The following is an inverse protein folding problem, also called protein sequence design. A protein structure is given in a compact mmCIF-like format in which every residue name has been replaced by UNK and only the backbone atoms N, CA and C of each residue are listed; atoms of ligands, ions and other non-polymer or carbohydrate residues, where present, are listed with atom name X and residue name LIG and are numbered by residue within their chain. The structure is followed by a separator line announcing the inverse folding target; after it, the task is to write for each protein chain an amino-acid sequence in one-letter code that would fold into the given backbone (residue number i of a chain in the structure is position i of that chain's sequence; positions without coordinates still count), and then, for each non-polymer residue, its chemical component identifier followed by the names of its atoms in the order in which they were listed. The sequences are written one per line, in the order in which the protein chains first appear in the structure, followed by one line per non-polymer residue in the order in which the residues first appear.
data_IF_052971924014
#
_entry.id   IF_052971924014
#
_cell.length_a   1.000
_cell.length_b   1.000
_cell.length_c   1.000
_cell.angle_alpha   90.00
_cell.angle_beta   90.00
_cell.angle_gamma   90.00
#
_symmetry.space_group_name_H-M   'P 1'
#
loop_
_entity.id
_entity.type
_entity.pdbx_description
1 polymer ?
#
# COMPACT_ATOMS: atom_id res chain seq x y z
N UNK A 1 15.35 -62.81 5.81
CA UNK A 1 16.14 -61.66 5.43
C UNK A 1 15.28 -60.28 5.49
N UNK A 2 14.68 -60.05 6.31
CA UNK A 2 14.96 -58.94 7.74
C UNK A 2 14.37 -57.66 6.66
N UNK A 3 13.39 -56.80 6.97
CA UNK A 3 13.15 -55.74 7.80
C UNK A 3 13.51 -54.33 7.46
N UNK A 4 12.92 -53.47 7.25
CA UNK A 4 11.48 -52.68 8.67
C UNK A 4 11.24 -51.27 7.77
N UNK A 5 10.15 -51.02 7.47
CA UNK A 5 9.37 -50.00 8.19
C UNK A 5 9.77 -48.82 8.30
N UNK A 6 8.86 -47.67 8.33
CA UNK A 6 7.63 -47.27 8.39
C UNK A 6 7.76 -45.63 7.85
N UNK A 7 6.68 -44.71 7.93
CA UNK A 7 5.47 -44.81 7.94
C UNK A 7 4.41 -43.87 7.19
N UNK A 8 3.64 -44.20 7.57
CA UNK A 8 2.35 -43.96 6.46
C UNK A 8 1.22 -42.19 6.91
N UNK A 9 1.03 -41.80 5.85
CA UNK A 9 -0.06 -40.47 5.71
C UNK A 9 -1.47 -41.40 6.11
N UNK A 10 -2.10 -40.63 6.92
CA UNK A 10 -3.56 -41.15 6.80
C UNK A 10 -4.56 -40.04 7.08
N UNK A 11 -5.33 -40.34 6.26
CA UNK A 11 -6.68 -39.21 5.85
C UNK A 11 -8.21 -39.65 6.89
N UNK A 12 -8.31 -38.89 7.36
CA UNK A 12 -9.78 -38.85 7.43
C UNK A 12 -10.34 -37.65 8.94
N UNK A 13 -11.62 -37.12 8.99
CA UNK A 13 -13.07 -36.48 8.36
C UNK A 13 -13.81 -35.89 9.24
N UNK A 14 -14.00 -34.66 8.60
CA UNK A 14 -15.61 -33.97 8.70
C UNK A 14 -15.79 -33.96 10.73
N UNK A 15 -16.38 -32.85 10.66
CA UNK A 15 -17.76 -32.14 11.83
C UNK A 15 -17.69 -32.71 13.16
N UNK A 16 -17.61 -31.50 14.12
CA UNK A 16 -18.99 -30.55 14.01
C UNK A 16 -18.78 -29.37 14.44
N UNK A 17 -19.59 -28.32 13.95
CA UNK A 17 -19.87 -27.00 14.43
C UNK A 17 -21.38 -27.02 15.48
N UNK A 18 -20.90 -25.99 16.26
CA UNK A 18 -21.74 -25.79 17.57
C UNK A 18 -21.52 -26.30 18.77
N UNK A 19 -20.91 -25.35 19.44
CA UNK A 19 -20.46 -24.62 20.97
C UNK A 19 -20.43 -23.34 21.41
N UNK A 20 -21.23 -22.50 20.50
CA UNK A 20 -20.96 -21.23 20.90
C UNK A 20 -22.65 -21.10 21.60
N UNK A 21 -22.01 -20.30 22.98
CA UNK A 21 -22.64 -19.61 23.85
C UNK A 21 -23.20 -20.78 25.49
N UNK A 22 -21.68 -20.94 26.46
CA UNK A 22 -22.43 -20.16 27.83
C UNK A 22 -21.11 -20.61 28.60
N UNK A 23 -20.21 -19.41 29.10
CA UNK A 23 -20.08 -19.14 30.61
C UNK A 23 -19.38 -17.99 30.19
N UNK A 24 -20.05 -16.80 30.64
CA UNK A 24 -19.73 -15.56 31.17
C UNK A 24 -18.47 -15.45 32.28
N UNK A 25 -17.34 -14.85 31.87
CA UNK A 25 -16.97 -13.85 32.88
C UNK A 25 -16.19 -12.99 32.62
N UNK A 26 -16.88 -11.84 31.75
CA UNK A 26 -16.33 -10.33 31.28
C UNK A 26 -15.64 -9.74 32.69
N UNK A 27 -14.48 -9.95 32.63
CA UNK A 27 -13.49 -8.98 33.88
C UNK A 27 -12.89 -8.21 33.21
N UNK A 28 -13.46 -7.09 33.06
CA UNK A 28 -12.40 -5.46 32.65
C UNK A 28 -11.83 -5.28 34.03
N UNK A 29 -10.71 -5.65 33.70
CA UNK A 29 -9.31 -5.35 34.47
C UNK A 29 -8.56 -3.99 33.59
N UNK A 30 -8.87 -2.96 33.99
CA UNK A 30 -8.10 -1.82 33.52
C UNK A 30 -6.93 -1.95 34.21
N UNK A 31 -5.85 -2.31 33.32
CA UNK A 31 -4.43 -2.12 34.08
C UNK A 31 -3.61 -1.11 33.41
N UNK A 32 -3.80 -0.33 34.48
CA UNK A 32 -2.70 0.51 34.35
C UNK A 32 -1.28 0.42 33.81
N UNK A 33 -0.67 1.53 32.51
CA UNK A 33 0.22 0.98 32.21
C UNK A 33 1.11 1.65 33.05
N UNK A 34 1.84 0.82 33.92
CA UNK A 34 3.00 1.46 34.65
C UNK A 34 4.39 0.69 33.74
N UNK A 35 5.57 1.87 33.21
CA UNK A 35 6.35 1.52 32.91
C UNK A 35 7.54 1.10 34.00
N UNK A 36 7.79 0.34 34.21
CA UNK A 36 8.66 -0.03 35.24
C UNK A 36 9.86 -1.48 34.73
N UNK A 37 10.55 -0.72 33.86
CA UNK A 37 11.48 -1.51 33.26
C UNK A 37 11.97 -2.46 34.49
N UNK A 38 12.37 -3.62 34.81
CA UNK A 38 13.53 -4.39 35.52
C UNK A 38 14.08 -4.82 34.67
N UNK A 39 15.44 -3.86 34.95
CA UNK A 39 16.65 -3.79 34.45
C UNK A 39 17.66 -4.95 34.88
N UNK A 40 17.00 -6.33 34.21
CA UNK A 40 17.66 -7.34 34.74
C UNK A 40 19.06 -7.65 33.52
N UNK A 41 20.04 -7.56 33.46
CA UNK A 41 21.56 -7.97 32.04
C UNK A 41 21.26 -9.25 32.28
N UNK A 42 20.67 -10.19 31.10
CA UNK A 42 20.92 -11.47 30.59
C UNK A 42 21.67 -11.11 29.62
N UNK A 43 22.67 -11.12 29.45
CA UNK A 43 24.02 -11.23 27.84
C UNK A 43 23.33 -12.04 27.27
N UNK A 44 22.75 -11.11 26.21
CA UNK A 44 22.15 -12.08 25.24
C UNK A 44 22.65 -11.66 23.82
N UNK A 45 23.33 -12.64 22.94
CA UNK A 45 23.95 -12.18 22.09
C UNK A 45 23.36 -10.95 21.23
N UNK A 46 24.42 -9.98 20.87
CA UNK A 46 23.76 -8.50 20.69
C UNK A 46 23.43 -8.46 19.07
N UNK A 47 22.18 -8.88 18.98
CA UNK A 47 21.44 -8.09 17.92
C UNK A 47 21.79 -6.68 17.55
N UNK A 48 21.79 -6.06 16.38
CA UNK A 48 22.50 -4.58 16.23
C UNK A 48 21.26 -3.87 16.84
N UNK A 49 21.35 -3.15 17.76
CA UNK A 49 20.24 -2.16 18.52
C UNK A 49 19.66 -1.67 17.50
N UNK A 50 20.66 -0.98 17.05
CA UNK A 50 19.74 -0.01 15.42
C UNK A 50 18.93 -0.67 14.19
N UNK A 51 19.52 -1.87 13.98
CA UNK A 51 18.50 -2.59 12.91
C UNK A 51 17.08 -2.77 13.89
N UNK A 52 17.02 -3.73 15.03
CA UNK A 52 15.81 -3.88 15.63
C UNK A 52 14.74 -2.82 15.75
N UNK A 53 15.75 -1.51 16.21
CA UNK A 53 15.19 -0.44 16.41
C UNK A 53 14.43 0.09 14.87
N UNK A 54 15.57 0.52 13.74
CA UNK A 54 14.71 0.29 12.85
C UNK A 54 13.73 -0.26 11.89
N UNK A 55 14.12 -1.74 11.96
CA UNK A 55 13.07 -2.42 11.39
C UNK A 55 11.79 -2.25 12.39
N UNK A 56 11.61 -2.31 13.64
CA UNK A 56 10.82 -2.01 14.19
C UNK A 56 9.54 -0.91 14.01
N UNK A 57 10.41 0.19 13.65
CA UNK A 57 9.91 1.59 13.24
C UNK A 57 9.61 1.82 11.95
N UNK A 58 10.18 0.69 11.07
CA UNK A 58 9.38 0.91 9.68
C UNK A 58 8.18 0.21 9.33
N UNK A 59 7.97 -1.02 10.87
CA UNK A 59 6.66 -2.02 10.55
C UNK A 59 5.72 -1.31 11.20
N UNK A 60 5.74 -0.56 12.30
CA UNK A 60 5.03 0.60 13.13
C UNK A 60 4.45 1.47 11.50
N UNK A 61 5.35 2.17 10.88
CA UNK A 61 4.86 2.73 10.09
C UNK A 61 4.21 2.29 9.30
N UNK A 62 3.91 1.36 8.74
CA UNK A 62 3.12 0.66 7.67
C UNK A 62 1.94 0.05 8.61
N UNK A 63 2.01 -0.37 9.72
CA UNK A 63 0.85 -0.31 10.62
C UNK A 63 -0.01 1.24 10.66
N UNK A 64 0.50 1.85 10.57
CA UNK A 64 -0.09 3.24 10.84
C UNK A 64 -0.82 3.65 9.50
N UNK A 65 -0.01 3.28 8.36
CA UNK A 65 -0.88 3.71 7.12
C UNK A 65 -1.74 2.88 6.50
N UNK A 66 -1.77 1.42 7.17
CA UNK A 66 -2.71 0.68 6.95
C UNK A 66 -4.16 0.76 8.37
N UNK A 67 -3.82 1.52 8.97
CA UNK A 67 -5.02 2.42 10.33
C UNK A 67 -5.43 2.95 9.64
N UNK A 68 -4.59 4.14 9.21
CA UNK A 68 -5.81 5.35 8.17
C UNK A 68 -6.26 4.80 6.93
N UNK A 69 -5.98 3.98 6.52
CA UNK A 69 -6.73 3.60 5.39
C UNK A 69 -7.27 2.98 5.35
N UNK A 70 -7.89 1.74 6.48
CA UNK A 70 -8.96 1.65 7.34
C UNK A 70 -10.20 2.53 7.99
N UNK A 71 -9.33 3.36 8.66
CA UNK A 71 -10.30 4.90 9.17
C UNK A 71 -11.20 5.87 7.73
N UNK A 72 -10.09 5.74 6.92
CA UNK A 72 -10.79 6.49 5.65
C UNK A 72 -11.84 5.23 4.82
N UNK A 73 -11.47 4.25 4.83
CA UNK A 73 -12.27 3.27 4.21
C UNK A 73 -13.80 3.21 5.16
N UNK A 74 -13.75 3.17 6.70
CA UNK A 74 -14.92 3.17 7.07
C UNK A 74 -15.75 4.67 7.37
N UNK A 75 -14.94 5.50 7.26
CA UNK A 75 -15.53 7.13 6.66
C UNK A 75 -16.38 7.22 5.81
N UNK A 76 -15.50 7.02 4.93
CA UNK A 76 -16.12 6.73 3.17
C UNK A 76 -17.69 6.23 3.30
N UNK A 77 -17.43 4.79 3.80
CA UNK A 77 -18.56 3.70 3.85
C UNK A 77 -19.58 4.37 4.51
N UNK A 78 -19.43 5.34 5.73
CA UNK A 78 -20.68 6.41 6.48
C UNK A 78 -21.10 7.47 6.00
N UNK A 79 -20.39 7.64 5.18
CA UNK A 79 -21.24 9.17 3.83
C UNK A 79 -21.69 8.56 2.78
N UNK A 80 -21.17 7.47 2.55
CA UNK A 80 -21.93 6.98 1.22
C UNK A 80 -23.18 6.27 1.16
N UNK A 81 -23.75 5.56 2.23
CA UNK A 81 -24.90 4.81 2.52
C UNK A 81 -26.19 5.15 1.92
N UNK A 82 -26.50 6.54 1.62
CA UNK A 82 -27.49 7.25 0.99
C UNK A 82 -27.31 7.67 -0.58
N UNK A 83 -26.52 7.04 -1.31
CA UNK A 83 -26.47 7.23 -2.65
C UNK A 83 -26.99 6.15 -3.67
N UNK A 84 -28.01 5.54 -4.36
CA UNK A 84 -28.51 4.52 -5.08
C UNK A 84 -28.14 3.91 -5.96
N UNK A 85 -27.01 5.08 -6.93
CA UNK A 85 -27.35 4.82 -8.38
C UNK A 85 -25.69 3.96 -8.86
N UNK A 86 -25.17 3.45 -7.78
CA UNK A 86 -23.54 2.60 -8.53
C UNK A 86 -23.11 1.77 -7.49
N UNK A 87 -23.80 1.00 -6.66
CA UNK A 87 -23.25 -0.02 -5.70
C UNK A 87 -22.45 -0.67 -6.03
N UNK A 88 -22.25 -1.22 -7.19
CA UNK A 88 -22.00 -2.84 -7.36
C UNK A 88 -20.17 -2.38 -7.24
N UNK A 89 -20.10 -1.44 -8.29
CA UNK A 89 -18.70 -1.07 -8.87
C UNK A 89 -17.71 -0.44 -7.57
N UNK A 90 -18.56 0.04 -6.80
CA UNK A 90 -18.11 1.23 -5.37
C UNK A 90 -17.99 0.25 -4.12
N UNK A 91 -18.80 -0.76 -4.15
CA UNK A 91 -18.62 -1.79 -3.16
C UNK A 91 -17.72 -2.52 -3.14
N UNK A 92 -17.37 -3.30 -4.44
CA UNK A 92 -15.91 -3.75 -4.90
C UNK A 92 -14.68 -2.90 -4.37
N UNK A 93 -14.76 -1.74 -4.80
CA UNK A 93 -13.81 -0.97 -4.31
C UNK A 93 -13.31 -0.75 -3.38
N UNK A 94 -14.43 -0.61 -2.26
CA UNK A 94 -14.85 -0.16 -0.47
C UNK A 94 -14.12 -1.89 0.05
N UNK A 95 -14.47 -2.63 -0.31
CA UNK A 95 -14.10 -3.87 0.10
C UNK A 95 -13.00 -4.34 -0.33
N UNK A 96 -11.99 -3.72 -1.26
CA UNK A 96 -10.64 -3.86 -1.47
C UNK A 96 -9.92 -3.07 -0.64
N UNK A 97 -10.13 -2.11 -0.23
CA UNK A 97 -9.58 -1.01 0.23
C UNK A 97 -9.35 -1.61 1.74
N UNK A 98 -10.89 -2.46 2.12
CA UNK A 98 -10.87 -2.42 3.26
C UNK A 98 -10.03 -3.72 3.79
N UNK A 99 -9.54 -4.82 2.99
CA UNK A 99 -8.78 -6.21 2.88
C UNK A 99 -6.98 -5.81 2.59
N UNK A 100 -7.26 -4.54 1.51
CA UNK A 100 -5.84 -3.78 1.75
C UNK A 100 -5.37 -3.18 3.28
N UNK A 101 -6.49 -2.35 3.72
CA UNK A 101 -5.83 -1.54 5.26
C UNK A 101 -5.58 -2.63 6.06
N UNK A 102 -6.68 -3.61 6.36
CA UNK A 102 -6.50 -4.61 7.49
C UNK A 102 -5.02 -5.90 7.42
N UNK A 103 -4.67 -5.84 6.15
CA UNK A 103 -3.63 -6.79 5.98
C UNK A 103 -2.25 -6.06 5.91
N UNK A 104 -2.33 -5.34 6.23
CA UNK A 104 -0.91 -4.06 6.04
C UNK A 104 -1.02 -3.83 7.17
N UNK A 105 -2.01 -3.81 7.80
CA UNK A 105 -1.69 -3.43 9.36
C UNK A 105 -1.28 -4.62 9.93
N UNK A 106 -2.21 -5.94 9.48
CA UNK A 106 -1.99 -7.04 10.68
C UNK A 106 0.28 -7.46 10.28
N UNK A 107 0.20 -7.31 9.50
CA UNK A 107 1.73 -7.50 8.47
C UNK A 107 2.90 -6.81 9.45
N UNK A 108 2.27 -5.09 9.75
CA UNK A 108 3.06 -4.45 10.26
C UNK A 108 3.14 -4.59 11.49
N UNK A 109 1.91 -5.49 12.22
CA UNK A 109 2.12 -5.07 13.54
C UNK A 109 2.84 -6.62 13.61
N UNK A 110 2.72 -7.67 13.07
CA UNK A 110 3.37 -9.01 13.40
C UNK A 110 5.08 -9.03 13.01
N UNK A 111 5.40 -7.73 12.16
CA UNK A 111 6.56 -7.52 12.03
C UNK A 111 7.34 -7.03 13.42
N UNK A 112 6.62 -6.00 13.86
CA UNK A 112 6.75 -5.15 15.13
C UNK A 112 7.44 -6.21 16.17
N UNK A 113 5.84 -7.38 16.34
CA UNK A 113 5.98 -7.80 17.36
C UNK A 113 6.90 -9.15 16.85
N UNK A 114 7.08 -9.65 16.00
CA UNK A 114 7.71 -10.34 15.79
C UNK A 114 9.57 -10.30 16.10
N UNK A 115 10.10 -9.13 16.10
CA UNK A 115 11.49 -8.19 16.48
C UNK A 115 11.22 -7.69 17.74
N UNK A 116 10.39 -7.28 18.46
CA UNK A 116 9.72 -6.69 19.48
C UNK A 116 10.36 -8.12 20.78
N UNK A 117 9.55 -8.99 20.16
CA UNK A 117 9.56 -10.20 21.04
C UNK A 117 10.59 -11.61 20.36
N UNK A 118 11.48 -11.49 19.35
CA UNK A 118 12.74 -11.97 19.08
C UNK A 118 12.17 -13.12 18.31
N UNK A 119 11.07 -13.32 17.94
CA UNK A 119 10.40 -14.42 18.05
C UNK A 119 10.43 -15.25 16.52
N UNK A 120 11.05 -16.32 16.07
CA UNK A 120 12.01 -16.37 15.24
C UNK A 120 10.72 -16.86 14.03
N UNK A 121 9.69 -17.63 14.49
CA UNK A 121 8.53 -18.26 13.86
C UNK A 121 7.11 -17.32 13.15
N UNK A 122 7.67 -15.74 14.25
CA UNK A 122 6.81 -14.56 13.63
C UNK A 122 7.56 -13.63 12.56
N UNK A 123 8.44 -13.85 12.45
CA UNK A 123 9.57 -13.44 11.81
C UNK A 123 9.42 -14.27 9.78
N UNK A 124 9.20 -15.56 10.33
CA UNK A 124 9.47 -16.49 9.36
C UNK A 124 8.00 -16.04 8.28
N UNK A 125 6.69 -16.08 8.90
CA UNK A 125 5.72 -15.52 8.79
C UNK A 125 5.95 -14.52 7.95
N UNK A 126 6.14 -13.38 8.12
CA UNK A 126 6.41 -12.02 7.84
C UNK A 126 7.36 -11.75 6.78
N UNK A 127 8.02 -12.89 6.60
CA UNK A 127 8.74 -13.02 5.07
C UNK A 127 8.11 -13.46 4.15
N UNK A 128 7.62 -14.66 4.33
CA UNK A 128 6.97 -15.45 3.35
C UNK A 128 5.82 -14.77 2.57
N UNK A 129 5.12 -13.65 3.99
CA UNK A 129 3.80 -13.17 3.16
C UNK A 129 4.55 -11.84 2.61
N UNK A 130 5.78 -11.02 2.72
CA UNK A 130 6.40 -10.40 1.71
C UNK A 130 6.78 -10.49 0.26
N UNK A 131 6.97 -12.11 0.53
CA UNK A 131 7.54 -12.72 -0.62
C UNK A 131 6.20 -13.37 -1.78
N UNK A 132 5.49 -13.08 -1.16
CA UNK A 132 3.94 -14.03 -1.86
C UNK A 132 3.72 -12.38 -2.53
N UNK A 133 3.60 -11.25 -1.53
CA UNK A 133 3.53 -9.72 -1.65
C UNK A 133 3.99 -9.29 -2.81
N UNK A 134 5.42 -9.71 -3.13
CA UNK A 134 6.00 -9.11 -3.95
C UNK A 134 5.74 -10.00 -5.37
N UNK A 135 5.60 -11.07 -5.13
CA UNK A 135 5.31 -12.20 -6.22
C UNK A 135 3.77 -11.79 -6.95
N UNK A 136 2.86 -11.40 -6.34
CA UNK A 136 1.56 -10.74 -6.71
C UNK A 136 2.00 -9.32 -7.33
N UNK A 137 2.58 -8.62 -6.91
CA UNK A 137 3.25 -6.87 -7.14
C UNK A 137 3.62 -7.15 -8.48
N UNK A 138 4.83 -8.45 -8.54
CA UNK A 138 5.27 -8.60 -10.64
C UNK A 138 4.21 -8.74 -11.26
N UNK A 139 3.43 -9.96 -11.06
CA UNK A 139 2.27 -10.34 -11.63
C UNK A 139 1.46 -9.22 -12.16
N UNK A 140 0.83 -8.71 -11.01
CA UNK A 140 -0.33 -7.62 -11.69
C UNK A 140 0.67 -6.05 -12.15
N UNK A 141 2.27 -6.23 -11.91
CA UNK A 141 2.95 -4.72 -12.59
C UNK A 141 3.21 -4.53 -13.71
N UNK A 142 3.60 -5.95 -14.23
CA UNK A 142 3.88 -6.12 -15.18
C UNK A 142 3.23 -5.97 -16.41
N UNK A 143 1.81 -6.56 -16.92
CA UNK A 143 0.58 -6.04 -17.81
C UNK A 143 0.46 -4.79 -17.30
N UNK A 144 -0.05 -3.86 -15.97
CA UNK A 144 0.18 -2.76 -16.17
C UNK A 144 1.04 -1.76 -17.24
N UNK A 145 2.34 -2.26 -16.96
CA UNK A 145 3.49 -1.55 -18.17
C UNK A 145 3.49 -1.57 -19.50
N UNK A 146 3.05 -2.88 -19.23
CA UNK A 146 3.20 -3.03 -20.84
C UNK A 146 1.96 -2.67 -21.28
N UNK A 147 0.90 -2.78 -21.31
CA UNK A 147 -0.56 -2.17 -21.47
C UNK A 147 -0.27 -0.73 -21.55
N UNK A 148 0.29 -0.19 -21.01
CA UNK A 148 0.61 1.50 -20.90
C UNK A 148 0.22 2.19 -21.92
N UNK A 149 1.45 1.74 -22.79
CA UNK A 149 1.05 2.65 -24.21
C UNK A 149 0.31 2.24 -25.37
N UNK A 150 -0.71 1.42 -24.57
CA UNK A 150 -1.65 0.64 -25.67
C UNK A 150 -2.61 1.12 -25.33
N UNK A 151 -2.89 1.53 -24.03
CA UNK A 151 -4.15 2.35 -23.36
C UNK A 151 -5.00 3.07 -24.06
N UNK A 152 -4.86 4.07 -25.08
CA UNK A 152 -5.28 5.24 -25.54
C UNK A 152 -5.67 4.90 -26.85
N UNK A 153 -4.91 3.72 -27.66
CA UNK A 153 -5.86 2.92 -29.02
C UNK A 153 -6.89 2.14 -28.34
N UNK A 154 -6.81 1.68 -27.33
CA UNK A 154 -8.09 0.61 -26.60
C UNK A 154 -9.31 1.13 -26.16
N UNK A 155 -8.93 2.05 -25.78
CA UNK A 155 -9.83 3.11 -25.24
C UNK A 155 -10.75 4.01 -26.13
N UNK A 156 -9.76 4.58 -26.89
CA UNK A 156 -10.97 5.21 -28.26
C UNK A 156 -11.54 4.67 -29.15
N UNK A 157 -10.99 2.62 -29.51
CA UNK A 157 -11.87 1.99 -30.17
C UNK A 157 -13.07 1.77 -29.06
N UNK A 158 -12.72 1.57 -28.14
CA UNK A 158 -13.87 1.38 -27.19
C UNK A 158 -14.98 2.53 -27.18
N UNK A 159 -14.63 3.46 -27.34
CA UNK A 159 -15.44 4.90 -27.10
C UNK A 159 -16.08 4.83 -28.48
N UNK A 160 -15.67 4.88 -29.63
CA UNK A 160 -16.18 5.10 -30.63
C UNK A 160 -17.15 3.78 -31.26
N UNK A 161 -17.37 2.58 -30.47
CA UNK A 161 -18.44 2.06 -30.37
C UNK A 161 -19.59 2.21 -30.02
N UNK A 162 -19.49 3.49 -28.65
CA UNK A 162 -20.51 3.76 -28.45
C UNK A 162 -21.31 5.12 -29.25
N UNK A 163 -20.50 5.44 -30.83
CA UNK A 163 -21.05 6.39 -31.44
C UNK A 163 -22.60 5.62 -32.31
N UNK A 164 -22.95 6.08 -32.72
CA UNK A 164 -23.82 7.80 -32.39
C UNK A 164 -24.60 7.86 -30.85
N UNK A 165 -24.13 8.60 -29.87
CA UNK A 165 -24.66 8.71 -28.53
C UNK A 165 -25.93 8.78 -28.82
N UNK A 166 -26.93 9.05 -29.32
CA UNK A 166 -28.06 9.24 -29.52
C UNK A 166 -29.09 7.98 -29.33
N UNK A 167 -28.24 7.07 -29.75
CA UNK A 167 -28.69 5.61 -29.93
C UNK A 167 -28.14 4.35 -28.80
N UNK A 168 -26.94 5.45 -27.76
CA UNK A 168 -26.72 4.46 -26.98
C UNK A 168 -27.89 4.18 -25.78
N UNK A 169 -27.47 3.05 -25.28
CA UNK A 169 -28.21 2.62 -24.03
C UNK A 169 -28.65 3.49 -23.01
N UNK A 170 -29.27 3.80 -22.15
CA UNK A 170 -29.39 4.65 -21.37
C UNK A 170 -28.71 4.94 -19.97
N UNK A 171 -28.27 3.70 -19.53
CA UNK A 171 -26.89 3.57 -18.70
C UNK A 171 -25.53 4.77 -19.13
N UNK A 172 -24.93 4.20 -20.46
CA UNK A 172 -24.29 4.90 -21.60
C UNK A 172 -24.40 6.18 -21.60
N UNK A 173 -25.34 6.64 -21.88
CA UNK A 173 -25.69 8.35 -21.81
C UNK A 173 -25.73 9.28 -20.48
N UNK A 174 -25.95 8.33 -19.29
CA UNK A 174 -25.98 8.48 -18.12
C UNK A 174 -24.75 8.94 -17.94
N UNK A 175 -23.86 7.67 -18.14
CA UNK A 175 -22.18 7.68 -17.72
C UNK A 175 -21.46 8.48 -18.71
N UNK A 176 -22.07 9.11 -20.27
CA UNK A 176 -21.36 10.43 -20.82
C UNK A 176 -22.28 11.09 -20.24
N UNK A 177 -22.63 11.98 -19.88
CA UNK A 177 -23.76 12.76 -19.17
C UNK A 177 -22.87 13.38 -17.86
N UNK A 178 -22.79 12.66 -17.06
CA UNK A 178 -22.08 12.65 -15.68
C UNK A 178 -20.68 13.20 -16.26
N UNK A 179 -20.00 12.19 -16.84
CA UNK A 179 -18.52 12.76 -17.17
C UNK A 179 -18.42 14.29 -18.42
N UNK A 180 -19.27 14.53 -18.96
CA UNK A 180 -19.50 15.99 -19.49
C UNK A 180 -19.78 17.12 -18.03
N UNK A 181 -20.82 16.74 -17.23
CA UNK A 181 -21.09 18.15 -16.22
C UNK A 181 -19.86 17.69 -15.36
N UNK A 182 -19.10 16.86 -14.88
CA UNK A 182 -17.81 16.91 -13.87
C UNK A 182 -16.63 17.19 -14.83
N UNK A 183 -16.99 17.49 -16.07
CA UNK A 183 -14.91 17.48 -16.92
C UNK A 183 -15.42 18.58 -17.81
N UNK A 184 -16.68 19.52 -17.65
CA UNK A 184 -17.02 20.44 -18.53
C UNK A 184 -16.53 20.36 -19.91
N UNK A 185 -17.05 19.31 -20.78
CA UNK A 185 -16.55 19.02 -21.79
C UNK A 185 -18.65 18.65 -22.42
N UNK A 186 -18.45 18.65 -23.82
CA UNK A 186 -18.99 18.20 -24.49
C UNK A 186 -18.63 17.63 -25.86
N UNK A 187 -19.50 16.08 -25.76
CA UNK A 187 -19.24 14.54 -27.00
C UNK A 187 -17.81 14.24 -26.44
N UNK A 188 -17.88 13.22 -26.72
CA UNK A 188 -16.70 12.04 -26.56
C UNK A 188 -16.09 12.51 -27.40
N UNK A 189 -16.07 13.15 -28.98
CA UNK A 189 -14.86 13.05 -29.69
C UNK A 189 -15.25 14.28 -30.39
N UNK A 190 -16.52 15.17 -30.63
CA UNK A 190 -17.02 16.03 -30.87
C UNK A 190 -18.38 16.90 -30.22
N UNK A 191 -19.40 17.55 -29.98
CA UNK A 191 -20.63 17.80 -29.91
C UNK A 191 -21.77 17.15 -30.59
N UNK A 192 -21.00 16.73 -32.61
CA UNK A 192 -21.47 16.42 -33.02
C UNK A 192 -22.03 14.77 -32.90
N UNK A 193 -21.30 13.94 -31.96
CA UNK A 193 -21.45 12.91 -31.27
C UNK A 193 -23.14 12.40 -30.96
N UNK A 194 -23.85 13.43 -30.69
CA UNK A 194 -24.88 13.78 -30.40
C UNK A 194 -26.06 13.88 -31.48
N UNK A 195 -25.77 14.19 -32.94
CA UNK A 195 -26.39 14.59 -33.63
C UNK A 195 -27.10 16.01 -33.54
N UNK A 196 -28.76 16.07 -33.79
CA UNK A 196 -29.14 16.87 -33.27
C UNK A 196 -29.90 16.96 -31.71
N UNK A 197 -29.50 15.66 -30.95
CA UNK A 197 -30.14 15.93 -29.59
C UNK A 197 -29.11 15.60 -28.66
N UNK A 198 -28.66 17.15 -28.53
CA UNK A 198 -27.48 17.83 -27.31
C UNK A 198 -28.34 17.74 -26.34
N UNK A 199 -27.95 17.06 -25.47
CA UNK A 199 -28.05 16.72 -23.46
C UNK A 199 -28.27 18.15 -22.79
N UNK A 200 -28.23 18.41 -21.95
CA UNK A 200 -28.42 19.78 -21.41
C UNK A 200 -26.88 19.72 -20.56
N UNK A 201 -26.10 18.27 -20.43
CA UNK A 201 -24.73 18.26 -19.77
C UNK A 201 -24.08 18.77 -20.22
N UNK A 202 -24.35 19.42 -21.73
CA UNK A 202 -23.53 20.04 -22.40
C UNK A 202 -23.57 21.40 -22.18
N UNK A 203 -24.54 21.67 -21.19
CA UNK A 203 -24.75 23.09 -21.14
C UNK A 203 -23.74 23.93 -20.49
N UNK A 204 -23.02 25.11 -20.87
CA UNK A 204 -22.05 25.71 -20.36
C UNK A 204 -22.97 26.96 -19.81
N UNK A 205 -22.42 27.54 -18.41
CA UNK A 205 -23.18 28.67 -17.57
C UNK A 205 -22.77 29.60 -18.49
N UNK A 206 -23.11 30.70 -18.96
CA UNK A 206 -22.89 31.89 -19.53
C UNK A 206 -22.09 33.03 -18.73
N UNK A 207 -21.79 32.84 -16.97
CA UNK A 207 -21.46 33.81 -16.60
C UNK A 207 -19.28 33.15 -16.37
N UNK A 208 -19.24 32.90 -17.60
CA UNK A 208 -17.87 32.19 -17.94
C UNK A 208 -17.30 32.85 -18.73
N UNK A 209 -18.14 34.04 -19.71
CA UNK A 209 -17.63 35.14 -20.52
C UNK A 209 -16.36 35.73 -19.83
N UNK A 210 -15.46 36.39 -19.92
CA UNK A 210 -14.97 37.16 -21.18
C UNK A 210 -13.35 36.59 -21.11
N UNK A 211 -12.73 35.42 -20.83
CA UNK A 211 -11.16 35.50 -20.87
C UNK A 211 -11.05 33.72 -21.30
N UNK A 212 -11.93 33.14 -22.03
CA UNK A 212 -11.23 31.74 -22.69
C UNK A 212 -12.41 31.05 -23.45
N UNK A 213 -11.85 30.12 -24.39
CA UNK A 213 -12.56 29.31 -25.69
C UNK A 213 -12.81 28.19 -24.81
N UNK A 214 -13.88 28.19 -23.93
CA UNK A 214 -14.34 27.21 -23.02
C UNK A 214 -15.58 26.98 -23.34
N UNK A 215 -16.61 27.96 -23.89
CA UNK A 215 -17.95 27.66 -24.46
C UNK A 215 -18.15 28.37 -26.04
N UNK A 216 -18.96 27.40 -26.67
CA UNK A 216 -19.48 27.98 -28.18
C UNK A 216 -20.70 28.26 -28.09
N UNK A 217 -21.43 28.76 -29.01
CA UNK A 217 -22.75 28.74 -29.19
C UNK A 217 -22.92 28.22 -30.53
N UNK A 218 -23.88 27.33 -30.47
CA UNK A 218 -24.51 26.58 -30.88
C UNK A 218 -26.11 26.63 -31.34
N UNK A 219 -26.15 26.46 -32.40
CA UNK A 219 -27.80 26.55 -32.95
C UNK A 219 -28.27 25.52 -33.22
N UNK A 220 -28.91 25.44 -31.82
CA UNK A 220 -29.67 24.33 -31.69
C UNK A 220 -31.15 24.31 -32.10
N UNK A 221 -31.23 23.29 -33.04
CA UNK A 221 -32.49 22.34 -33.86
C UNK A 221 -33.50 21.88 -32.51
N UNK A 222 -34.02 23.00 -31.56
CA UNK A 222 -35.30 22.11 -31.46
C UNK A 222 -36.26 21.72 -32.04
N UNK A 223 -36.81 20.64 -31.83
CA UNK A 223 -37.80 19.73 -32.30
C UNK A 223 -38.85 21.27 -32.74
N UNK A 224 -38.82 21.93 -32.52
CA UNK A 224 -39.64 23.41 -32.77
C UNK A 224 -39.02 24.34 -33.99
N UNK A 225 -39.36 23.88 -35.43
CA UNK A 225 -38.32 24.73 -36.65
C UNK A 225 -38.51 25.98 -36.06
N UNK A 226 -39.39 26.85 -35.42
CA UNK A 226 -39.61 28.24 -34.93
C UNK A 226 -39.28 29.26 -33.99
N UNK A 227 -38.42 28.36 -33.21
CA UNK A 227 -37.72 28.69 -31.88
C UNK A 227 -36.18 28.46 -32.17
N UNK A 228 -35.59 29.08 -32.85
CA UNK A 228 -34.06 29.88 -32.98
C UNK A 228 -33.35 30.10 -31.68
N UNK A 229 -33.31 29.33 -30.62
CA UNK A 229 -32.35 29.42 -29.83
C UNK A 229 -30.92 28.69 -29.87
N UNK A 230 -30.24 30.17 -29.43
CA UNK A 230 -28.95 29.85 -29.62
C UNK A 230 -28.56 29.16 -27.91
N UNK A 231 -27.73 27.49 -28.13
CA UNK A 231 -27.65 27.17 -26.52
C UNK A 231 -25.81 27.03 -26.78
N UNK A 232 -25.21 27.80 -25.63
CA UNK A 232 -24.06 27.90 -24.80
C UNK A 232 -23.58 26.14 -24.72
N UNK A 233 -22.79 25.71 -25.38
CA UNK A 233 -22.65 24.37 -25.13
C UNK A 233 -20.38 24.39 -24.72
N UNK A 234 -19.93 24.11 -23.70
CA UNK A 234 -18.91 23.21 -23.80
C UNK A 234 -18.00 22.91 -25.19
N UNK A 235 -17.16 24.01 -25.47
CA UNK A 235 -16.35 24.08 -26.70
C UNK A 235 -15.39 22.60 -26.78
N UNK A 236 -14.67 22.08 -25.20
CA UNK A 236 -13.79 20.75 -25.92
C UNK A 236 -14.12 19.55 -25.66
N UNK A 237 -13.99 18.47 -26.30
CA UNK A 237 -14.53 17.03 -26.83
C UNK A 237 -14.19 16.36 -25.21
N UNK A 238 -14.83 15.36 -24.62
CA UNK A 238 -14.13 14.55 -23.09
C UNK A 238 -13.04 13.73 -23.36
N UNK A 239 -13.43 12.82 -24.65
CA UNK A 239 -12.08 11.74 -24.71
C UNK A 239 -10.59 12.35 -24.41
N UNK A 240 -9.88 13.70 -24.97
CA UNK A 240 -8.59 13.89 -24.91
C UNK A 240 -8.39 14.42 -23.18
N UNK A 241 -9.44 15.12 -22.58
CA UNK A 241 -9.31 14.80 -20.76
C UNK A 241 -9.54 13.79 -20.07
N UNK A 242 -10.47 13.32 -20.74
CA UNK A 242 -10.33 11.78 -19.58
C UNK A 242 -8.96 10.94 -19.83
N UNK A 243 -8.77 10.82 -21.49
CA UNK A 243 -7.06 10.06 -21.65
C UNK A 243 -6.55 10.64 -20.92
N UNK A 244 -6.23 11.90 -20.37
CA UNK A 244 -4.86 12.51 -20.12
C UNK A 244 -5.08 12.27 -17.95
N UNK A 245 -6.51 12.11 -17.75
CA UNK A 245 -6.47 11.78 -16.35
C UNK A 245 -6.47 10.12 -16.58
N UNK A 246 -6.57 9.48 -17.28
CA UNK A 246 -5.69 7.66 -17.20
C UNK A 246 -4.62 7.60 -17.14
N UNK A 247 -4.28 8.39 -18.00
CA UNK A 247 -2.65 8.33 -18.58
C UNK A 247 -1.82 9.18 -17.48
N UNK A 248 -2.42 10.48 -17.06
CA UNK A 248 -2.08 10.18 -15.12
C UNK A 248 -2.26 9.66 -13.82
N UNK A 249 -2.99 8.71 -13.99
CA UNK A 249 -3.16 7.79 -13.09
C UNK A 249 -2.90 6.67 -12.83
N UNK A 250 -2.63 5.78 -14.38
CA UNK A 250 -1.73 4.74 -14.37
C UNK A 250 -0.16 5.42 -13.98
N UNK A 251 0.33 5.98 -14.07
CA UNK A 251 1.88 6.57 -14.07
C UNK A 251 2.13 6.76 -12.65
N UNK A 252 1.25 7.33 -11.89
CA UNK A 252 0.94 7.30 -10.50
C UNK A 252 0.81 6.12 -10.04
N UNK A 253 0.59 5.11 -10.65
CA UNK A 253 -0.20 3.76 -10.39
C UNK A 253 1.28 2.73 -10.64
N UNK A 254 1.84 3.03 -11.24
CA UNK A 254 2.97 2.43 -12.26
C UNK A 254 4.65 2.88 -10.90
N UNK A 255 4.31 4.22 -10.56
CA UNK A 255 5.23 4.62 -9.50
C UNK A 255 4.88 4.02 -8.25
N UNK A 256 4.03 3.74 -7.69
CA UNK A 256 2.70 3.71 -6.48
C UNK A 256 3.74 1.64 -6.72
N UNK A 257 3.21 1.25 -7.55
CA UNK A 257 3.96 -0.13 -7.78
C UNK A 257 5.18 -0.70 -7.97
N UNK A 258 6.64 0.51 -8.33
CA UNK A 258 7.62 0.55 -8.19
C UNK A 258 8.22 0.18 -6.73
N UNK A 259 7.49 1.53 -6.02
CA UNK A 259 8.12 1.78 -4.69
C UNK A 259 7.73 0.93 -3.87
N UNK A 260 6.60 0.58 -3.60
CA UNK A 260 6.06 -1.01 -2.93
C UNK A 260 7.06 -1.87 -3.24
N UNK A 261 6.96 -2.59 -4.38
CA UNK A 261 8.40 -3.45 -4.84
C UNK A 261 9.81 -3.61 -4.31
N UNK A 262 10.20 -1.98 -3.92
CA UNK A 262 11.70 -1.78 -3.51
C UNK A 262 11.41 -2.18 -2.24
N UNK A 263 10.06 -1.26 -0.97
CA UNK A 263 10.30 -1.37 0.38
C UNK A 263 9.64 -2.67 0.51
N UNK A 264 8.89 -3.96 -0.22
CA UNK A 264 8.85 -5.07 0.00
C UNK A 264 10.50 -5.67 0.08
N UNK A 265 11.35 -5.38 -1.17
CA UNK A 265 12.77 -5.82 -0.93
C UNK A 265 13.75 -5.82 0.00
N UNK A 266 13.25 -4.03 0.93
CA UNK A 266 13.73 -4.16 1.73
C UNK A 266 13.30 -4.81 3.20
N UNK A 267 11.98 -5.05 2.83
CA UNK A 267 11.20 -5.77 4.15
C UNK A 267 11.90 -7.30 4.07
N UNK A 268 12.33 -7.33 3.06
CA UNK A 268 12.72 -9.61 3.27
C UNK A 268 14.37 -9.14 3.24
N UNK A 269 15.22 -8.03 2.92
CA UNK A 269 16.37 -8.22 3.32
C UNK A 269 16.55 -8.00 5.18
N UNK A 270 15.57 -6.94 5.50
CA UNK A 270 15.86 -6.58 7.18
C UNK A 270 15.81 -7.57 7.84
N UNK A 271 14.44 -8.53 7.51
CA UNK A 271 13.95 -9.61 8.08
C UNK A 271 14.93 -10.82 7.76
N UNK A 272 15.50 -11.05 6.80
CA UNK A 272 16.50 -12.19 6.30
C UNK A 272 17.45 -11.69 7.45
N UNK A 273 18.23 -10.96 7.74
CA UNK A 273 19.27 -11.00 8.52
C UNK A 273 19.04 -10.88 9.78
N UNK A 274 17.62 -10.08 10.07
CA UNK A 274 17.25 -10.29 11.75
C UNK A 274 17.10 -11.84 12.06
N UNK A 275 16.41 -12.60 11.34
CA UNK A 275 16.57 -13.94 11.53
C UNK A 275 17.55 -14.72 11.53
N UNK A 276 18.42 -14.74 10.66
CA UNK A 276 20.33 -15.08 10.69
C UNK A 276 20.59 -14.80 12.17
N UNK A 277 20.51 -13.44 12.47
CA UNK A 277 21.03 -12.95 13.99
C UNK A 277 20.56 -13.84 14.62
N UNK A 278 19.40 -13.90 14.79
CA UNK A 278 18.45 -14.93 15.37
C UNK A 278 18.91 -16.24 15.53
N UNK A 279 19.37 -16.94 14.27
CA UNK A 279 19.68 -18.36 14.15
C UNK A 279 21.04 -18.65 14.34
N UNK A 280 21.98 -17.64 14.30
CA UNK A 280 23.41 -17.75 14.78
C UNK A 280 23.66 -16.65 15.30
N UNK A 281 23.20 -16.38 17.13
CA UNK A 281 23.60 -15.51 18.10
C UNK A 281 24.99 -15.12 17.83
N UNK A 282 25.77 -14.32 17.37
CA UNK A 282 27.29 -13.74 17.48
C UNK A 282 27.69 -14.18 18.80
N UNK A 283 28.60 -15.12 18.32
CA UNK A 283 29.50 -16.26 19.40
C UNK A 283 30.15 -14.54 19.43
N UNK A 284 30.14 -13.69 20.34
CA UNK A 284 31.42 -12.75 21.03
C UNK A 284 32.74 -13.79 20.89
N UNK A 285 33.72 -12.88 20.23
CA UNK A 285 35.05 -13.51 20.78
C UNK A 285 35.00 -13.73 22.12
N UNK A 286 34.93 -14.51 22.90
CA UNK A 286 35.62 -14.28 24.75
C UNK A 286 36.73 -12.97 24.52
N UNK A 287 36.84 -11.56 24.86
CA UNK A 287 37.61 -11.24 25.09
C UNK A 287 37.63 -11.66 26.54
N UNK A 288 38.77 -12.79 26.73
CA UNK A 288 39.28 -12.99 28.10
C UNK A 288 39.75 -11.77 28.42
N UNK A 289 39.06 -11.19 29.56
CA UNK A 289 39.33 -10.37 30.70
C UNK A 289 40.35 -11.02 31.04
N UNK A 290 41.99 -11.16 30.75
CA UNK A 290 43.06 -11.44 31.18
C UNK A 290 43.19 -10.71 32.87
N UNK A 291 42.78 -11.84 33.89
CA UNK A 291 42.86 -11.15 35.20
C UNK A 291 44.03 -9.82 35.41
N UNK A 292 43.93 -8.80 35.33
CA UNK A 292 45.53 -7.94 35.34
C UNK A 292 46.09 -8.35 36.77
N UNK A 293 46.22 -9.53 37.17
CA UNK A 293 47.00 -10.07 38.57
C UNK A 293 48.41 -10.28 38.12
N UNK A 294 48.67 -10.19 37.02
CA UNK A 294 50.15 -10.80 35.80
C UNK A 294 51.11 -9.36 35.47
N UNK A 295 50.81 -8.13 36.14
CA UNK A 295 51.69 -7.10 36.26
C UNK A 295 52.59 -7.29 37.31
N UNK A 296 54.12 -7.35 36.64
CA UNK A 296 54.88 -7.15 37.48
C UNK A 296 55.25 -5.89 38.18
N UNK A 297 55.20 -5.36 38.94
CA UNK A 297 55.51 -3.96 39.31
C UNK A 297 56.63 -3.27 38.39
N UNK A 298 56.80 -2.06 37.94
CA UNK A 298 57.93 -1.23 37.27
C UNK A 298 59.44 -1.81 37.56
N UNK A 299 60.37 -1.91 37.29
CA UNK A 299 61.90 -2.18 37.45
C UNK A 299 62.65 -1.07 37.99
N UNK A 300 63.15 -1.25 39.20
CA UNK A 300 63.80 -0.17 40.08
C UNK A 300 65.36 -0.36 39.63
N UNK A 301 65.44 0.87 38.60
CA UNK A 301 66.92 1.04 37.82
C UNK A 301 67.48 2.16 38.17
N UNK A 302 67.84 2.30 39.77
CA UNK A 302 68.28 3.47 40.36
C UNK A 302 69.69 3.11 41.49
N UNK A 303 70.21 2.36 41.24
CA UNK A 303 71.06 2.36 41.91
C UNK A 303 72.65 1.60 40.82
N UNK A 304 72.58 2.00 39.79
CA UNK A 304 74.21 1.65 38.70
C UNK A 304 74.59 2.71 38.29
N UNK A 305 74.64 4.17 38.43
CA UNK A 305 74.88 5.26 37.88
C UNK A 305 75.73 6.05 39.08
N UNK A 306 76.88 5.93 39.85
CA UNK A 306 77.79 6.45 40.74
C UNK A 306 78.76 5.25 41.08
N UNK A 307 79.40 4.99 39.61
CA UNK A 307 81.15 5.07 40.04
C UNK A 307 82.07 4.78 38.58
N UNK A 308 82.50 6.25 37.80
CA UNK A 308 83.09 6.53 36.88
C UNK A 308 84.55 7.25 37.96
N UNK A 309 85.61 6.47 37.96
CA UNK A 309 86.91 7.12 38.63
C UNK A 309 87.09 8.01 37.99
N UNK A 310 88.00 8.76 38.83
CA UNK A 310 88.53 10.32 38.48
C UNK A 310 89.62 10.80 37.67
N UNK A 311 89.61 12.04 36.83
CA UNK A 311 90.87 12.00 35.62
C UNK A 311 91.74 12.23 36.22
N UNK A 312 92.90 12.01 35.77
CA UNK A 312 94.66 12.10 35.46
C UNK A 312 94.60 13.72 35.53
#
# INVERSE_FOLDING_TARGET
MSQVQTCCFCFCHRCDLVAVLQNSKFAVKESSFSFSVPLLAAGMAQINSCLKRTFIGFNLFFALVGAIILCLTVFAQIVTSDEDDDIENRTYGLICLYIMGAVTMLLGLLGAYGAYKEHKISLIVFLVCMVIGSLVMIRSGIPTAVLRPQVEGFLEEKFSELLPLNMATISQKHFVNNMQTSLHCCGLFSYTDWNEDIPSSCDCPSDLDEESDTCKQVVGMNRYPFLKQSRSIYSKPCFPILMHYVLLMADISLGVVFTLAALAVLGMILSSIMIHQLRHPNKTPVVYKVPTIFIPGPPKYQELQNDLPPPY
#
